data_IF_813142953821
#
_entry.id   IF_813142953821
#
_cell.length_a   1.000
_cell.length_b   1.000
_cell.length_c   1.000
_cell.angle_alpha   90.00
_cell.angle_beta   90.00
_cell.angle_gamma   90.00
#
_symmetry.space_group_name_H-M   'P 1'
#
loop_
_entity.id
_entity.type
_entity.pdbx_description
1 polymer ?
#
# COMPACT_ATOMS: atom_id res chain seq x y z
N UNK A 1 -3.88 -25.02 -19.97
CA UNK A 1 -3.18 -24.21 -21.51
C UNK A 1 -3.79 -22.55 -21.06
N UNK A 2 -5.04 -22.45 -21.41
CA UNK A 2 -6.01 -21.00 -21.10
C UNK A 2 -4.77 -20.11 -20.23
N UNK A 3 -5.68 -21.01 -18.89
CA UNK A 3 -5.25 -20.66 -17.81
C UNK A 3 -3.77 -20.04 -17.25
N UNK A 4 -2.89 -21.02 -18.26
CA UNK A 4 -1.44 -20.99 -17.63
C UNK A 4 -0.87 -19.58 -18.10
N UNK A 5 -1.00 -19.60 -19.54
CA UNK A 5 -0.80 -18.25 -20.24
C UNK A 5 -1.16 -16.60 -19.65
N UNK A 6 -2.62 -16.89 -19.11
CA UNK A 6 -2.98 -15.77 -18.30
C UNK A 6 -2.54 -15.93 -16.83
N UNK A 7 -2.08 -16.62 -16.28
CA UNK A 7 -1.14 -16.87 -14.98
C UNK A 7 0.01 -16.04 -15.33
N UNK A 8 0.65 -16.75 -16.04
CA UNK A 8 2.17 -16.37 -16.42
C UNK A 8 2.14 -14.14 -16.38
N UNK A 9 0.79 -14.22 -17.74
CA UNK A 9 0.94 -12.79 -17.71
C UNK A 9 0.12 -11.94 -16.62
N UNK A 10 -0.32 -12.67 -15.81
CA UNK A 10 -0.33 -11.57 -14.52
C UNK A 10 0.38 -11.30 -13.55
N UNK A 11 1.74 -12.40 -13.54
CA UNK A 11 2.87 -12.45 -12.61
C UNK A 11 4.07 -11.18 -13.25
N UNK A 12 3.95 -11.34 -15.12
CA UNK A 12 4.71 -10.74 -15.34
C UNK A 12 3.79 -9.17 -15.14
N UNK A 13 3.02 -8.63 -15.22
CA UNK A 13 2.45 -7.39 -15.18
C UNK A 13 2.14 -7.13 -14.08
N UNK A 14 2.28 -7.22 -12.49
CA UNK A 14 2.42 -7.76 -11.41
C UNK A 14 3.73 -7.06 -11.17
N UNK A 15 4.91 -7.99 -11.81
CA UNK A 15 6.31 -7.59 -11.63
C UNK A 15 6.94 -6.43 -12.36
N UNK A 16 5.93 -5.68 -13.24
CA UNK A 16 6.89 -4.67 -14.05
C UNK A 16 5.67 -3.34 -13.21
N UNK A 17 4.27 -3.60 -12.46
CA UNK A 17 3.96 -2.57 -11.70
C UNK A 17 4.11 -2.55 -10.69
N UNK A 18 5.37 -3.36 -10.25
CA UNK A 18 6.06 -3.44 -8.71
C UNK A 18 7.10 -2.33 -9.08
N UNK A 19 8.17 -3.12 -10.14
CA UNK A 19 9.03 -1.76 -10.69
C UNK A 19 8.49 -0.36 -10.58
N UNK A 20 7.57 -0.22 -10.78
CA UNK A 20 6.92 1.23 -11.51
C UNK A 20 7.10 2.25 -10.00
N UNK A 21 5.80 1.09 -9.21
CA UNK A 21 5.54 1.67 -7.80
C UNK A 21 7.15 2.13 -6.76
N UNK A 22 7.81 0.91 -6.94
CA UNK A 22 9.08 0.90 -6.46
C UNK A 22 9.92 2.17 -7.02
N UNK A 23 10.23 2.54 -8.11
CA UNK A 23 10.95 3.18 -8.95
C UNK A 23 10.37 4.56 -8.76
N UNK A 24 8.87 4.55 -8.89
CA UNK A 24 8.56 6.38 -8.18
C UNK A 24 8.43 6.60 -6.83
N UNK A 25 8.65 5.17 -5.82
CA UNK A 25 8.64 5.36 -4.11
C UNK A 25 10.25 6.12 -4.17
N UNK A 26 11.06 5.78 -4.93
CA UNK A 26 12.49 6.09 -4.87
C UNK A 26 12.47 7.31 -5.51
N UNK A 27 11.83 7.45 -6.53
CA UNK A 27 11.98 8.80 -7.00
C UNK A 27 11.97 9.60 -6.28
N UNK A 28 10.89 9.70 -5.62
CA UNK A 28 9.84 10.33 -3.91
C UNK A 28 10.92 10.41 -2.94
N UNK A 29 11.90 9.68 -2.65
CA UNK A 29 12.20 9.57 -1.32
C UNK A 29 14.38 9.70 -1.35
N UNK A 30 14.64 10.72 -0.81
CA UNK A 30 15.98 11.07 -0.65
C UNK A 30 17.04 9.71 -0.11
N UNK A 31 18.06 9.39 -0.51
CA UNK A 31 18.89 8.44 -1.24
C UNK A 31 19.08 7.99 0.67
N UNK A 32 18.49 7.06 1.63
CA UNK A 32 18.47 6.56 2.40
C UNK A 32 19.73 5.23 2.27
N UNK A 33 21.03 5.41 3.30
CA UNK A 33 22.10 4.88 3.06
C UNK A 33 22.17 3.00 2.69
N UNK A 34 23.30 2.43 2.19
CA UNK A 34 22.98 1.41 1.69
C UNK A 34 23.06 0.28 3.23
N UNK A 35 22.07 -0.91 2.90
CA UNK A 35 21.86 -1.79 3.67
C UNK A 35 23.57 -2.57 3.32
N UNK A 36 23.76 -3.39 4.11
CA UNK A 36 24.97 -4.01 4.27
C UNK A 36 24.08 -5.60 3.80
N UNK A 37 24.78 -6.78 3.34
CA UNK A 37 24.43 -7.48 2.70
C UNK A 37 24.28 -8.15 3.58
N UNK A 38 23.09 -8.66 3.95
CA UNK A 38 22.66 -9.80 5.71
C UNK A 38 23.02 -10.93 5.06
N UNK A 39 23.65 -11.74 5.51
CA UNK A 39 23.05 -13.28 5.32
C UNK A 39 21.85 -13.74 4.68
N UNK A 40 20.38 -13.19 5.40
CA UNK A 40 19.56 -13.30 4.63
C UNK A 40 19.18 -13.02 2.71
N UNK A 41 20.11 -11.53 3.10
CA UNK A 41 19.90 -10.74 1.73
C UNK A 41 20.68 -12.39 0.57
N UNK A 42 21.76 -12.40 0.87
CA UNK A 42 22.68 -13.38 0.44
C UNK A 42 21.88 -14.37 -0.06
N UNK A 43 20.92 -14.96 1.19
CA UNK A 43 20.34 -16.28 0.91
C UNK A 43 19.78 -16.33 -0.45
N UNK A 44 18.24 -14.95 -0.21
CA UNK A 44 17.10 -14.59 -0.94
C UNK A 44 18.07 -14.43 -2.59
N UNK A 45 19.13 -13.61 -2.71
CA UNK A 45 19.98 -13.50 -3.78
C UNK A 45 20.39 -15.45 -4.48
N UNK A 46 20.70 -15.69 -3.62
CA UNK A 46 21.25 -17.10 -4.30
C UNK A 46 20.16 -17.40 -4.65
N UNK A 47 18.99 -18.11 -3.78
CA UNK A 47 18.15 -18.89 -4.40
C UNK A 47 16.97 -18.69 -5.34
N UNK A 48 17.11 -17.13 -5.70
CA UNK A 48 16.86 -16.35 -6.75
C UNK A 48 17.35 -16.89 -8.29
N UNK A 49 18.65 -16.82 -7.71
CA UNK A 49 19.91 -17.40 -8.85
C UNK A 49 19.63 -18.60 -9.31
N UNK A 50 19.29 -19.46 -8.26
CA UNK A 50 19.12 -20.70 -8.62
C UNK A 50 17.83 -21.54 -9.24
N UNK A 51 16.22 -20.83 -8.98
CA UNK A 51 15.39 -20.61 -9.36
C UNK A 51 15.68 -20.11 -11.30
N UNK A 52 16.36 -19.07 -11.30
CA UNK A 52 16.61 -18.84 -12.81
C UNK A 52 17.53 -19.89 -13.63
N UNK A 53 18.58 -20.11 -12.89
CA UNK A 53 19.20 -21.39 -13.51
C UNK A 53 18.58 -22.68 -13.69
N UNK A 54 17.41 -22.86 -13.26
CA UNK A 54 16.88 -24.51 -13.56
C UNK A 54 15.75 -23.79 -13.96
N UNK A 55 15.07 -22.76 -14.34
CA UNK A 55 14.66 -22.56 -15.54
C UNK A 55 15.09 -22.07 -17.06
N UNK A 56 16.62 -21.79 -16.85
CA UNK A 56 17.38 -22.12 -17.95
C UNK A 56 17.29 -23.28 -18.53
N UNK A 57 17.80 -24.54 -17.50
CA UNK A 57 17.67 -25.23 -17.81
C UNK A 57 16.68 -26.36 -18.54
N UNK A 58 15.65 -26.00 -17.90
CA UNK A 58 14.19 -26.82 -18.26
C UNK A 58 13.92 -26.15 -19.93
N UNK A 59 14.01 -24.64 -19.86
CA UNK A 59 13.65 -24.32 -21.14
C UNK A 59 15.03 -24.85 -22.55
N UNK A 60 16.31 -25.08 -22.16
CA UNK A 60 17.19 -25.92 -23.14
C UNK A 60 16.72 -27.10 -23.56
N UNK A 61 16.34 -28.04 -22.65
CA UNK A 61 16.18 -29.30 -22.72
C UNK A 61 14.66 -29.39 -23.42
N UNK A 62 13.43 -28.33 -23.17
CA UNK A 62 12.36 -28.25 -24.10
C UNK A 62 12.50 -27.84 -25.74
N UNK A 63 14.33 -26.78 -26.14
CA UNK A 63 14.25 -26.22 -26.60
C UNK A 63 14.75 -27.75 -27.88
N UNK A 64 15.83 -28.15 -27.51
CA UNK A 64 16.75 -29.05 -28.06
C UNK A 64 15.58 -30.19 -28.21
N UNK A 65 14.62 -30.72 -27.74
CA UNK A 65 13.31 -31.33 -28.33
C UNK A 65 12.52 -31.04 -29.39
N UNK A 66 12.44 -29.69 -29.53
CA UNK A 66 11.47 -29.47 -30.64
C UNK A 66 12.18 -28.87 -31.94
N UNK A 67 13.46 -29.53 -31.80
CA UNK A 67 14.39 -29.34 -33.17
C UNK A 67 14.32 -30.76 -33.50
N UNK A 68 14.83 -31.86 -32.65
CA UNK A 68 14.87 -33.26 -32.59
C UNK A 68 13.46 -33.92 -33.40
N UNK A 69 12.17 -33.46 -32.81
CA UNK A 69 11.05 -33.73 -33.37
C UNK A 69 10.54 -32.65 -33.66
N UNK A 70 9.89 -32.88 -35.45
CA UNK A 70 9.46 -32.10 -36.13
C UNK A 70 7.62 -32.24 -35.63
N UNK A 71 7.68 -32.31 -34.24
CA UNK A 71 5.86 -31.91 -34.25
C UNK A 71 5.87 -31.15 -33.57
N UNK A 72 4.84 -30.14 -33.83
CA UNK A 72 4.49 -28.96 -33.50
C UNK A 72 4.45 -29.29 -31.87
N UNK A 73 5.41 -28.87 -31.29
CA UNK A 73 4.68 -28.45 -29.62
C UNK A 73 4.22 -27.53 -29.73
N UNK A 74 3.13 -27.55 -28.63
CA UNK A 74 1.83 -26.46 -28.68
C UNK A 74 3.03 -24.67 -28.35
N UNK A 75 2.92 -23.86 -28.55
CA UNK A 75 3.81 -21.99 -28.58
C UNK A 75 3.74 -22.31 -27.47
N UNK A 76 2.52 -22.76 -26.81
CA UNK A 76 2.13 -22.48 -24.84
C UNK A 76 3.55 -22.96 -24.05
N UNK A 77 3.87 -24.73 -24.47
CA UNK A 77 4.77 -25.65 -23.48
C UNK A 77 5.69 -24.79 -23.36
N UNK A 78 6.22 -23.65 -24.76
CA UNK A 78 7.74 -23.40 -24.68
C UNK A 78 8.00 -22.29 -24.09
N UNK A 79 7.04 -21.13 -24.25
CA UNK A 79 7.03 -19.88 -23.37
C UNK A 79 6.89 -20.15 -22.38
N UNK A 80 6.43 -21.04 -21.27
CA UNK A 80 6.19 -20.85 -20.08
C UNK A 80 7.17 -20.75 -19.11
N UNK A 81 8.89 -21.66 -19.59
CA UNK A 81 10.00 -21.57 -18.58
C UNK A 81 10.53 -19.96 -18.82
N UNK A 82 10.56 -20.10 -20.27
CA UNK A 82 11.09 -18.30 -20.59
C UNK A 82 10.61 -17.24 -20.13
N UNK A 83 9.01 -17.63 -19.78
CA UNK A 83 8.51 -16.20 -18.81
C UNK A 83 8.74 -16.37 -17.65
N UNK A 84 8.82 -17.40 -16.77
CA UNK A 84 9.17 -17.85 -15.76
C UNK A 84 10.63 -17.28 -14.94
N UNK A 85 11.53 -17.47 -16.39
CA UNK A 85 12.58 -17.09 -16.18
C UNK A 85 12.92 -15.17 -16.03
N UNK A 86 12.10 -14.73 -17.23
CA UNK A 86 12.09 -13.66 -16.95
C UNK A 86 11.56 -12.88 -16.12
N UNK A 87 10.53 -13.50 -15.44
CA UNK A 87 9.68 -12.78 -14.17
C UNK A 87 10.97 -13.00 -12.36
N UNK A 88 11.85 -13.81 -12.62
CA UNK A 88 12.64 -14.36 -11.81
C UNK A 88 13.95 -13.59 -12.43
N UNK A 89 13.71 -12.81 -13.32
CA UNK A 89 15.23 -12.27 -13.42
C UNK A 89 15.17 -10.42 -13.05
N UNK A 90 13.58 -10.44 -13.00
CA UNK A 90 13.14 -9.04 -12.42
C UNK A 90 12.94 -8.85 -11.54
N UNK A 91 12.63 -10.35 -10.53
CA UNK A 91 12.62 -10.28 -9.49
C UNK A 91 14.02 -9.84 -8.82
N UNK A 92 14.94 -10.02 -9.28
CA UNK A 92 16.60 -10.35 -8.63
C UNK A 92 16.59 -8.70 -8.75
N UNK A 93 16.45 -8.15 -9.85
CA UNK A 93 16.59 -7.22 -10.45
C UNK A 93 15.95 -5.86 -8.89
N UNK A 94 15.19 -6.19 -9.35
CA UNK A 94 14.01 -5.71 -7.97
C UNK A 94 14.83 -5.87 -6.33
N UNK A 95 14.92 -6.59 -6.67
CA UNK A 95 15.85 -7.25 -4.78
C UNK A 95 16.90 -6.33 -4.78
N UNK A 96 17.99 -6.47 -5.80
CA UNK A 96 18.98 -5.68 -6.01
C UNK A 96 18.94 -4.10 -5.91
N UNK A 97 17.99 -3.85 -6.22
CA UNK A 97 17.29 -2.52 -6.24
C UNK A 97 17.08 -2.08 -5.06
N UNK A 98 16.04 -2.01 -4.10
CA UNK A 98 15.92 -2.01 -2.86
C UNK A 98 17.03 -2.39 -1.92
N UNK A 99 17.82 -3.30 -2.23
CA UNK A 99 18.94 -3.00 -1.20
C UNK A 99 19.83 -2.38 -1.50
N UNK A 100 20.00 -1.81 -2.76
CA UNK A 100 21.43 -0.88 -2.87
C UNK A 100 20.09 0.69 -2.46
N UNK A 101 18.87 0.66 -2.03
CA UNK A 101 18.06 2.15 -2.06
C UNK A 101 17.84 1.75 -0.76
N UNK A 102 18.25 0.76 -0.08
CA UNK A 102 17.90 1.09 1.50
C UNK A 102 16.71 0.83 2.43
N UNK A 103 15.86 0.22 1.39
CA UNK A 103 14.50 0.04 1.66
C UNK A 103 14.51 -1.80 2.27
N UNK A 104 14.22 -1.81 3.78
CA UNK A 104 14.33 -3.05 4.16
C UNK A 104 13.34 -4.11 4.39
N UNK A 105 12.42 -3.82 3.76
CA UNK A 105 10.90 -4.46 3.42
C UNK A 105 10.63 -4.37 2.63
N UNK A 106 10.27 -4.88 1.08
CA UNK A 106 9.21 -4.53 0.02
C UNK A 106 8.28 -5.02 -0.09
N UNK A 107 7.29 -4.11 0.22
CA UNK A 107 5.65 -5.02 -0.07
C UNK A 107 5.63 -5.83 -1.79
N UNK A 108 6.07 -4.82 -2.74
CA UNK A 108 6.11 -5.92 -3.72
C UNK A 108 6.76 -7.21 -3.97
N UNK A 109 7.90 -7.22 -3.01
CA UNK A 109 8.51 -8.35 -3.43
C UNK A 109 7.61 -9.72 -2.16
N UNK A 110 7.42 -8.99 -1.28
CA UNK A 110 6.52 -9.69 -1.15
C UNK A 110 4.92 -10.34 -1.22
N UNK A 111 4.67 -9.68 -1.76
CA UNK A 111 3.64 -9.60 -2.51
C UNK A 111 3.29 -10.89 -3.68
N UNK A 112 4.65 -10.07 -4.51
CA UNK A 112 4.69 -11.36 -5.79
C UNK A 112 5.45 -12.89 -5.64
N UNK A 113 6.42 -12.50 -4.03
CA UNK A 113 6.21 -14.27 -4.28
C UNK A 113 5.24 -14.89 -3.05
N UNK A 114 4.34 -14.18 -2.61
CA UNK A 114 3.09 -14.98 -2.39
C UNK A 114 1.93 -15.28 -3.61
N UNK A 115 2.30 -14.52 -4.19
CA UNK A 115 1.48 -14.62 -5.71
C UNK A 115 2.14 -15.85 -7.01
N UNK A 116 2.97 -16.18 -6.77
CA UNK A 116 3.93 -16.71 -7.33
C UNK A 116 3.69 -18.40 -6.80
N UNK A 117 4.00 -18.26 -5.12
CA UNK A 117 3.90 -19.37 -4.46
C UNK A 117 2.65 -20.25 -4.77
N UNK A 118 1.20 -18.95 -4.41
CA UNK A 118 0.10 -19.11 -4.54
C UNK A 118 -0.51 -20.00 -5.85
N UNK A 119 -0.30 -19.04 -7.00
CA UNK A 119 -0.23 -19.65 -8.13
C UNK A 119 0.34 -20.78 -8.95
N UNK A 120 1.41 -21.30 -8.17
CA UNK A 120 1.96 -22.55 -8.78
C UNK A 120 1.47 -23.81 -7.76
N UNK A 121 0.71 -23.56 -7.18
CA UNK A 121 -0.07 -24.27 -6.47
C UNK A 121 -0.51 -25.92 -7.05
N UNK A 122 -1.07 -25.70 -7.90
CA UNK A 122 -2.17 -26.31 -9.08
C UNK A 122 -1.26 -27.42 -9.73
N UNK A 123 -0.07 -26.27 -10.16
CA UNK A 123 0.64 -26.69 -11.17
C UNK A 123 1.75 -28.29 -10.23
N UNK A 124 2.27 -27.98 -9.09
CA UNK A 124 3.31 -28.69 -8.96
C UNK A 124 1.94 -29.87 -8.11
N UNK A 125 0.66 -29.49 -7.75
CA UNK A 125 -0.56 -31.13 -7.03
C UNK A 125 -0.49 -31.65 -8.78
N UNK A 126 -1.01 -30.94 -9.66
CA UNK A 126 -1.19 -31.72 -11.02
C UNK A 126 -0.02 -32.33 -11.55
N UNK A 127 1.18 -31.87 -11.13
CA UNK A 127 2.66 -32.78 -11.33
C UNK A 127 2.34 -33.98 -10.76
N UNK A 128 2.19 -34.23 -9.25
CA UNK A 128 2.50 -35.29 -8.30
C UNK A 128 1.24 -35.73 -8.63
N UNK A 129 -0.11 -36.24 -9.29
CA UNK A 129 -0.98 -37.02 -9.56
C UNK A 129 -0.63 -37.40 -10.77
N UNK A 130 0.14 -37.13 -11.66
CA UNK A 130 0.94 -37.26 -13.15
C UNK A 130 1.82 -38.17 -12.85
N UNK A 131 2.17 -38.52 -11.85
CA UNK A 131 3.46 -39.67 -11.20
C UNK A 131 2.93 -40.77 -11.14
N UNK A 132 2.79 -41.54 -12.75
CA UNK A 132 2.95 -43.09 -12.71
C UNK A 132 4.58 -43.69 -13.37
N UNK A 133 4.76 -44.43 -11.98
CA UNK A 133 6.03 -45.29 -12.50
C UNK A 133 5.69 -46.20 -13.41
N UNK A 134 6.29 -46.00 -14.45
CA UNK A 134 7.15 -46.99 -14.65
C UNK A 134 7.80 -47.35 -16.26
N UNK A 135 7.27 -46.33 -17.12
CA UNK A 135 7.69 -46.10 -18.43
C UNK A 135 7.78 -44.99 -19.39
N UNK A 136 8.20 -43.48 -18.67
CA UNK A 136 8.19 -42.41 -19.29
C UNK A 136 9.83 -41.76 -19.70
N UNK A 137 9.95 -41.22 -20.77
CA UNK A 137 11.04 -40.76 -21.68
C UNK A 137 11.37 -39.90 -20.69
N UNK A 138 12.96 -39.88 -20.63
CA UNK A 138 13.61 -39.16 -19.70
C UNK A 138 13.44 -38.05 -19.69
N UNK A 139 13.24 -37.03 -20.75
CA UNK A 139 13.27 -35.45 -21.22
C UNK A 139 11.67 -35.42 -19.72
N UNK A 140 10.63 -35.88 -19.88
CA UNK A 140 9.42 -36.06 -18.90
C UNK A 140 9.59 -35.73 -17.25
N UNK A 141 10.67 -36.99 -17.41
CA UNK A 141 11.22 -36.98 -15.33
C UNK A 141 11.84 -35.68 -15.22
N UNK A 142 13.17 -34.75 -16.32
CA UNK A 142 13.65 -33.80 -16.15
C UNK A 142 12.78 -32.62 -15.54
N UNK A 143 11.78 -32.46 -16.81
CA UNK A 143 10.46 -31.39 -15.69
C UNK A 143 9.85 -31.63 -14.73
N UNK A 144 9.83 -32.85 -14.37
CA UNK A 144 8.33 -32.83 -13.35
C UNK A 144 9.54 -32.87 -11.74
N UNK A 145 11.03 -33.42 -12.12
CA UNK A 145 11.55 -32.97 -11.03
C UNK A 145 12.37 -31.36 -11.00
N UNK A 146 12.33 -30.72 -12.14
CA UNK A 146 12.63 -29.41 -11.64
C UNK A 146 11.58 -28.44 -11.17
N UNK A 147 10.53 -29.03 -11.23
CA UNK A 147 9.09 -28.52 -10.67
C UNK A 147 9.27 -28.70 -9.41
N UNK A 148 9.42 -30.09 -8.71
CA UNK A 148 9.31 -30.43 -7.42
C UNK A 148 10.49 -29.96 -6.71
N UNK A 149 11.15 -29.39 -7.51
CA UNK A 149 12.92 -28.21 -6.65
C UNK A 149 12.41 -27.02 -6.43
N UNK A 150 11.81 -26.34 -7.90
CA UNK A 150 11.48 -25.04 -7.89
C UNK A 150 10.25 -24.77 -6.94
N UNK A 151 9.40 -25.61 -6.89
CA UNK A 151 7.80 -25.14 -6.10
C UNK A 151 8.90 -24.83 -4.18
N UNK A 152 8.70 -25.67 -3.83
CA UNK A 152 9.77 -25.59 -2.69
C UNK A 152 10.96 -25.12 -2.00
N UNK A 153 11.29 -24.61 -3.25
CA UNK A 153 12.70 -23.07 -3.06
C UNK A 153 11.70 -21.58 -3.58
N UNK A 154 10.62 -21.70 -4.02
CA UNK A 154 9.94 -20.64 -4.53
C UNK A 154 9.15 -20.55 -3.03
N UNK A 155 8.70 -21.15 -2.35
CA UNK A 155 7.84 -21.02 -0.68
C UNK A 155 9.11 -20.87 0.28
N UNK A 156 10.10 -21.52 0.37
CA UNK A 156 11.44 -20.62 1.10
C UNK A 156 11.27 -19.25 0.87
N UNK A 157 11.46 -18.88 -0.23
CA UNK A 157 11.87 -17.52 -0.30
C UNK A 157 10.96 -16.75 -0.27
N UNK A 158 9.58 -17.43 -0.21
CA UNK A 158 8.15 -16.05 0.21
C UNK A 158 8.48 -15.97 1.44
N UNK A 159 8.69 -17.30 2.80
CA UNK A 159 9.35 -17.59 3.98
C UNK A 159 10.19 -16.23 4.51
N UNK A 160 11.24 -16.00 3.69
CA UNK A 160 12.48 -15.46 3.90
C UNK A 160 12.08 -13.81 4.00
N UNK A 161 11.26 -13.43 2.77
CA UNK A 161 10.62 -12.39 2.14
C UNK A 161 9.66 -12.21 3.56
N UNK A 162 9.01 -12.77 4.56
CA UNK A 162 8.20 -12.61 5.96
C UNK A 162 9.40 -11.82 6.79
N UNK A 163 10.41 -12.00 6.82
CA UNK A 163 11.24 -11.51 7.28
C UNK A 163 12.23 -10.15 6.72
N UNK A 164 12.55 -8.94 8.56
CA UNK A 164 12.80 -7.60 7.71
C UNK A 164 14.28 -8.00 7.55
N UNK A 165 14.96 -7.33 6.35
CA UNK A 165 16.29 -7.42 6.55
C UNK A 165 17.02 -6.54 7.26
N UNK A 166 18.10 -6.09 7.51
CA UNK A 166 18.85 -5.45 8.50
C UNK A 166 19.00 -4.12 8.17
N UNK A 167 18.69 -3.17 8.99
CA UNK A 167 18.54 -1.46 9.20
C UNK A 167 19.63 -1.12 8.38
N UNK A 168 19.82 -0.03 7.01
CA UNK A 168 20.57 1.22 6.37
C UNK A 168 21.30 1.41 7.43
N UNK A 169 22.59 1.24 6.89
CA UNK A 169 23.77 2.14 7.44
C UNK A 169 23.71 3.24 6.60
N UNK A 170 23.80 4.20 7.86
CA UNK A 170 23.50 6.21 7.30
C UNK A 170 24.96 6.55 6.27
N UNK A 171 25.13 6.63 5.35
CA UNK A 171 25.90 7.41 4.42
C UNK A 171 26.80 7.69 5.00
N UNK A 172 28.03 7.52 5.13
CA UNK A 172 29.28 7.94 5.66
C UNK A 172 29.74 9.44 4.65
N UNK A 173 29.13 10.17 4.72
CA UNK A 173 29.56 11.75 4.51
C UNK A 173 29.38 13.19 4.85
N UNK A 174 30.37 13.40 5.87
CA UNK A 174 30.38 14.92 6.07
C UNK A 174 29.11 15.50 7.14
N UNK A 175 28.60 14.56 7.82
CA UNK A 175 27.99 15.24 9.31
C UNK A 175 27.94 14.15 10.15
N UNK A 176 29.19 14.52 10.85
CA UNK A 176 29.46 13.90 12.29
C UNK A 176 27.87 13.86 13.54
N UNK A 177 26.89 13.89 12.89
CA UNK A 177 25.37 13.79 13.41
C UNK A 177 24.94 12.52 13.18
N UNK A 178 25.50 11.49 12.72
CA UNK A 178 24.66 10.30 12.55
C UNK A 178 24.94 9.16 12.98
N UNK A 179 26.55 9.66 13.69
CA UNK A 179 26.95 8.37 14.63
C UNK A 179 26.80 8.54 16.19
N UNK A 180 26.24 9.95 16.55
CA UNK A 180 25.60 10.79 17.97
C UNK A 180 24.01 10.99 18.06
N UNK A 181 23.01 9.82 18.10
CA UNK A 181 21.89 9.24 17.90
C UNK A 181 21.38 8.17 18.81
N UNK A 182 22.45 7.53 19.49
CA UNK A 182 22.22 6.90 20.86
C UNK A 182 22.14 8.03 22.01
N UNK A 183 22.45 9.19 21.51
CA UNK A 183 22.02 10.02 23.00
C UNK A 183 20.44 9.84 23.14
N UNK A 184 20.22 8.99 23.97
CA UNK A 184 18.92 9.70 25.58
C UNK A 184 17.93 9.80 24.87
N UNK A 185 17.44 10.26 23.39
CA UNK A 185 16.25 10.93 23.20
C UNK A 185 15.72 10.35 22.08
N UNK A 186 15.89 9.97 21.15
CA UNK A 186 15.21 9.60 19.90
C UNK A 186 15.11 8.28 19.81
N UNK A 187 13.51 8.09 19.94
CA UNK A 187 13.00 6.44 19.55
C UNK A 187 12.12 6.51 18.56
N UNK A 188 12.77 6.10 17.18
CA UNK A 188 11.81 6.16 15.87
C UNK A 188 11.11 4.67 15.97
N UNK A 189 9.63 5.03 15.35
CA UNK A 189 8.87 3.98 15.86
C UNK A 189 9.27 3.16 14.76
N UNK A 190 9.03 1.89 15.10
CA UNK A 190 10.01 1.17 14.48
C UNK A 190 8.70 0.44 13.34
N UNK A 191 7.22 0.36 13.00
CA UNK A 191 6.68 0.23 12.12
C UNK A 191 7.16 0.46 10.71
N UNK A 192 7.87 1.40 10.45
CA UNK A 192 8.49 1.58 9.20
C UNK A 192 10.33 -0.13 8.99
N UNK A 193 10.69 -0.29 10.43
CA UNK A 193 11.61 -0.86 10.13
C UNK A 193 11.32 -2.36 10.31
N UNK A 194 10.00 -2.36 10.10
CA UNK A 194 9.40 -3.73 10.86
C UNK A 194 9.11 -4.91 9.22
N UNK A 195 9.22 -6.22 9.07
CA UNK A 195 8.86 -6.62 8.20
C UNK A 195 7.52 -6.32 7.66
N UNK A 196 7.06 -6.88 6.76
CA UNK A 196 6.01 -6.48 5.84
C UNK A 196 5.02 -7.43 6.25
N UNK A 197 5.23 -8.55 7.17
CA UNK A 197 3.72 -9.54 7.93
C UNK A 197 3.61 -8.83 8.89
N UNK A 198 4.88 -8.53 9.76
CA UNK A 198 4.86 -7.57 11.04
C UNK A 198 4.19 -6.07 11.26
N UNK A 199 4.12 -5.07 9.67
CA UNK A 199 3.36 -4.39 9.72
C UNK A 199 1.95 -4.08 9.32
N UNK A 200 1.56 -5.57 8.79
CA UNK A 200 0.25 -6.03 8.55
C UNK A 200 -0.38 -6.62 9.44
N UNK A 201 -0.07 -7.33 10.33
CA UNK A 201 -0.40 -8.02 11.27
C UNK A 201 0.02 -6.82 13.10
N UNK A 202 0.40 -5.44 12.54
CA UNK A 202 0.84 -4.95 13.91
C UNK A 202 1.67 -4.76 15.10
N UNK A 203 2.40 -6.66 14.97
CA UNK A 203 3.02 -7.14 15.71
C UNK A 203 4.36 -6.37 16.25
N UNK A 204 4.46 -4.65 15.84
CA UNK A 204 5.65 -4.35 15.70
C UNK A 204 4.93 -3.53 17.44
N UNK A 205 3.78 -3.28 17.51
CA UNK A 205 3.27 -2.68 18.75
C UNK A 205 3.53 -3.49 20.20
N UNK A 206 3.53 -4.67 19.76
CA UNK A 206 3.92 -5.82 21.15
C UNK A 206 4.45 -4.98 22.49
N UNK A 207 5.61 -4.84 21.79
CA UNK A 207 6.75 -4.72 22.86
C UNK A 207 6.13 -3.42 23.74
N UNK A 208 5.19 -2.31 23.19
CA UNK A 208 4.77 -1.32 23.48
C UNK A 208 3.85 -1.67 24.60
N UNK A 209 2.98 -3.15 23.98
CA UNK A 209 1.93 -3.26 24.76
C UNK A 209 2.53 -4.10 25.94
N UNK A 210 3.24 -5.20 25.51
CA UNK A 210 3.56 -5.72 26.95
C UNK A 210 4.83 -5.15 27.84
N UNK A 211 5.22 -3.74 27.58
CA UNK A 211 5.19 -2.45 28.78
C UNK A 211 4.21 -2.34 29.36
N UNK A 212 3.05 -1.76 28.83
CA UNK A 212 2.01 -1.18 29.52
C UNK A 212 0.93 -2.29 29.90
N UNK A 213 1.73 -3.88 30.12
CA UNK A 213 1.00 -5.03 30.62
C UNK A 213 1.77 -5.05 32.05
N UNK A 214 2.78 -4.84 31.97
CA UNK A 214 3.87 -5.21 33.11
C UNK A 214 3.78 -3.60 33.87
N UNK A 215 3.90 -2.78 33.98
CA UNK A 215 3.54 -0.95 34.07
C UNK A 215 3.23 -0.38 33.49
N UNK A 216 2.87 0.75 34.77
CA UNK A 216 2.32 2.01 33.77
C UNK A 216 3.39 2.70 32.77
N UNK A 217 2.79 3.17 31.32
CA UNK A 217 3.71 3.60 30.74
C UNK A 217 3.44 5.31 30.51
N UNK A 218 4.72 5.43 29.90
CA UNK A 218 4.84 7.04 30.39
C UNK A 218 5.93 7.41 29.30
N UNK A 219 5.11 9.15 28.76
CA UNK A 219 5.36 9.77 27.90
C UNK A 219 6.82 9.46 27.33
N UNK A 220 7.83 8.75 28.10
CA UNK A 220 9.20 8.76 27.81
C UNK A 220 9.45 7.50 26.95
N UNK A 221 8.36 6.90 27.22
CA UNK A 221 8.32 5.25 26.64
C UNK A 221 7.83 5.40 25.23
N UNK A 222 7.38 6.26 25.11
CA UNK A 222 6.85 6.47 23.71
C UNK A 222 7.39 6.41 22.48
N UNK A 223 7.21 6.06 20.97
CA UNK A 223 7.92 6.26 19.63
C UNK A 223 7.85 7.63 19.40
N UNK A 224 8.75 8.38 19.23
CA UNK A 224 8.53 9.54 18.25
C UNK A 224 8.07 9.30 16.56
N UNK A 225 7.05 10.59 16.36
CA UNK A 225 6.23 10.48 15.34
C UNK A 225 6.86 10.53 14.27
N UNK A 226 6.37 9.64 13.51
CA UNK A 226 7.31 9.52 12.31
C UNK A 226 7.32 10.95 11.42
N UNK A 227 8.14 11.68 10.51
CA UNK A 227 7.89 12.60 9.59
C UNK A 227 7.32 12.88 8.98
N UNK A 228 6.24 12.11 8.07
CA UNK A 228 5.22 11.81 7.53
C UNK A 228 3.97 12.66 8.38
N UNK A 229 3.75 12.15 9.66
CA UNK A 229 2.84 12.33 10.31
C UNK A 229 2.95 13.90 11.34
N UNK A 230 4.35 14.06 11.17
CA UNK A 230 4.84 15.36 11.96
C UNK A 230 3.79 16.32 11.61
N UNK A 231 3.00 17.16 12.32
CA UNK A 231 2.59 18.38 12.24
C UNK A 231 2.76 19.22 11.33
N UNK A 232 3.96 19.93 11.16
CA UNK A 232 5.09 20.40 10.69
C UNK A 232 4.71 20.32 9.17
N UNK A 233 4.86 19.00 8.56
CA UNK A 233 4.81 18.37 7.45
C UNK A 233 3.35 18.28 6.91
N UNK A 234 2.14 17.58 7.78
CA UNK A 234 0.89 17.60 7.31
C UNK A 234 0.25 18.95 7.28
N UNK A 235 1.06 19.78 8.42
CA UNK A 235 0.50 21.46 7.77
C UNK A 235 1.31 22.14 6.48
N UNK A 236 1.76 21.93 6.47
CA UNK A 236 2.96 22.32 5.23
C UNK A 236 1.86 21.20 3.85
N UNK A 237 1.96 20.53 3.66
CA UNK A 237 1.30 19.94 2.65
C UNK A 237 -0.40 20.10 2.46
N UNK A 238 -1.13 20.98 4.11
CA UNK A 238 -2.30 20.83 3.68
C UNK A 238 -2.38 22.41 3.14
N UNK A 239 -1.37 23.64 3.84
CA UNK A 239 -1.11 25.24 3.42
C UNK A 239 -0.96 25.17 2.14
N UNK A 240 -0.11 23.89 0.94
CA UNK A 240 0.06 23.90 -0.07
C UNK A 240 -1.49 24.27 -1.32
N UNK A 241 -2.09 23.27 -0.81
CA UNK A 241 -3.94 23.68 -1.02
C UNK A 241 -4.65 24.48 -0.96
N UNK A 242 -4.78 24.70 0.54
CA UNK A 242 -5.09 26.10 1.50
C UNK A 242 -5.04 27.34 1.07
N UNK A 243 -3.52 27.27 0.62
CA UNK A 243 -3.06 29.25 0.66
C UNK A 243 -4.19 29.98 -0.81
N UNK A 244 -3.89 29.20 -2.24
CA UNK A 244 -3.89 29.25 -3.53
C UNK A 244 -5.64 29.02 -3.14
N UNK A 245 -6.71 28.69 -2.11
CA UNK A 245 -7.95 28.68 -2.49
C UNK A 245 -8.37 29.96 -1.47
N UNK A 246 -7.74 30.06 -0.43
CA UNK A 246 -8.21 31.36 0.03
C UNK A 246 -7.78 32.59 -0.66
N UNK A 247 -6.61 33.01 -1.27
CA UNK A 247 -6.27 34.26 -2.36
C UNK A 247 -7.39 34.40 -3.62
N UNK A 248 -8.14 33.30 -4.12
CA UNK A 248 -9.09 33.16 -5.18
C UNK A 248 -10.32 33.75 -4.44
N UNK A 249 -10.81 32.93 -3.17
CA UNK A 249 -11.85 33.85 -2.65
C UNK A 249 -11.63 35.40 -2.19
N UNK A 250 -10.39 35.57 -1.97
CA UNK A 250 -10.30 36.97 -1.52
C UNK A 250 -10.44 38.06 -2.58
N UNK A 251 -9.51 37.56 -3.91
CA UNK A 251 -9.17 38.19 -4.96
C UNK A 251 -10.94 38.24 -5.59
N UNK A 252 -11.70 37.20 -5.41
CA UNK A 252 -13.27 37.28 -5.85
C UNK A 252 -13.74 38.39 -5.42
N UNK A 253 -13.77 38.65 -3.82
CA UNK A 253 -14.72 39.31 -3.44
C UNK A 253 -14.16 40.91 -3.53
N UNK A 254 -12.21 40.94 -3.76
CA UNK A 254 -12.27 42.60 -4.22
C UNK A 254 -12.90 42.96 -5.12
N UNK A 255 -12.65 42.22 -6.18
CA UNK A 255 -13.44 42.49 -7.77
C UNK A 255 -14.77 42.75 -7.68
N UNK A 256 -15.38 42.17 -6.94
CA UNK A 256 -16.87 42.00 -7.15
C UNK A 256 -17.62 43.33 -5.97
N UNK A 257 -16.42 43.64 -5.09
CA UNK A 257 -16.50 45.38 -4.50
C UNK A 257 -16.40 46.66 -4.92
N UNK A 258 -14.96 46.30 -5.82
CA UNK A 258 -14.62 47.41 -6.72
C UNK A 258 -15.94 47.56 -7.25
N UNK A 259 -16.50 46.59 -8.51
CA UNK A 259 -17.22 46.67 -9.59
C UNK A 259 -18.78 47.05 -8.83
N UNK A 260 -19.30 47.08 -7.90
CA UNK A 260 -20.37 47.56 -7.06
C UNK A 260 -19.88 48.51 -6.41
N UNK A 261 -19.21 49.32 -5.94
CA UNK A 261 -18.89 50.48 -6.10
C UNK A 261 -18.89 51.48 -7.58
N UNK A 262 -18.12 50.62 -8.15
CA UNK A 262 -17.69 51.58 -9.48
C UNK A 262 -19.68 51.66 -10.55
N UNK A 263 -20.47 50.64 -9.73
CA UNK A 263 -21.94 50.78 -10.50
C UNK A 263 -22.35 51.80 -9.11
N UNK A 264 -22.16 51.65 -8.14
CA UNK A 264 -23.33 52.72 -7.33
C UNK A 264 -22.87 54.08 -7.27
N UNK A 265 -21.20 54.57 -7.99
CA UNK A 265 -20.88 55.88 -8.15
C UNK A 265 -22.01 56.03 -9.58
N UNK A 266 -21.75 55.41 -10.81
CA UNK A 266 -21.90 55.63 -12.01
C UNK A 266 -23.72 56.29 -12.31
N UNK A 267 -24.45 55.69 -10.91
CA UNK A 267 -26.21 55.52 -10.47
C UNK A 267 -26.06 56.91 -9.79
N UNK A 268 -25.22 57.46 -9.15
CA UNK A 268 -25.32 58.75 -8.11
C UNK A 268 -25.44 59.81 -9.37
N UNK A 269 -24.80 60.27 -10.58
CA UNK A 269 -25.23 60.89 -11.31
C UNK A 269 -26.65 60.94 -12.32
N UNK A 270 -27.04 60.31 -11.97
CA UNK A 270 -28.98 60.73 -12.67
C UNK A 270 -29.61 60.53 -11.39
N UNK A 271 -30.74 62.14 -11.36
CA UNK A 271 -31.59 62.31 -10.31
C UNK A 271 -32.64 61.53 -10.20
N UNK A 272 -32.34 60.36 -10.08
CA UNK A 272 -33.70 59.37 -9.81
C UNK A 272 -33.57 58.47 -8.48
N UNK A 273 -34.26 59.02 -7.55
CA UNK A 273 -34.26 58.10 -6.01
C UNK A 273 -34.14 56.74 -5.80
N UNK A 274 -33.27 56.12 -4.72
CA UNK A 274 -32.94 54.99 -4.26
C UNK A 274 -34.21 54.43 -4.41
N UNK A 275 -33.98 53.28 -5.28
CA UNK A 275 -34.73 52.19 -5.23
C UNK A 275 -33.79 51.30 -4.36
N UNK A 276 -34.08 50.72 -3.10
CA UNK A 276 -33.21 49.74 -2.22
C UNK A 276 -33.45 48.86 -2.68
N UNK A 277 -32.12 48.07 -3.74
CA UNK A 277 -32.38 46.74 -4.30
C UNK A 277 -31.03 46.85 -3.10
N UNK A 278 -31.46 45.67 -2.12
CA UNK A 278 -31.12 44.97 -0.85
C UNK A 278 -30.66 43.65 -1.37
N UNK A 279 -29.89 43.89 -2.19
CA UNK A 279 -28.72 42.44 -3.16
C UNK A 279 -27.28 42.54 -2.67
N UNK A 280 -27.31 42.43 -1.07
CA UNK A 280 -26.27 42.11 -0.60
C UNK A 280 -25.48 40.90 -1.24
N UNK A 281 -24.72 41.37 -2.43
CA UNK A 281 -23.70 40.65 -2.99
C UNK A 281 -22.95 39.45 -2.03
N UNK A 282 -23.47 38.50 -2.34
CA UNK A 282 -23.39 37.48 -1.11
C UNK A 282 -21.63 36.96 -1.35
N UNK A 283 -20.40 37.19 -0.34
CA UNK A 283 -19.31 37.05 -0.33
C UNK A 283 -18.87 35.41 -0.70
N UNK A 284 -17.41 35.19 -1.56
CA UNK A 284 -17.57 34.17 -1.84
C UNK A 284 -16.53 33.86 -0.47
N UNK A 285 -16.80 32.71 0.09
CA UNK A 285 -16.13 31.69 1.31
C UNK A 285 -15.06 30.87 0.49
N UNK A 286 -13.84 30.97 1.21
CA UNK A 286 -13.06 29.48 0.50
C UNK A 286 -13.83 28.30 1.51
N UNK A 287 -13.85 27.13 0.53
CA UNK A 287 -14.28 26.06 1.54
C UNK A 287 -12.95 25.25 1.67
N UNK A 288 -12.73 24.94 2.83
CA UNK A 288 -12.07 24.08 3.57
C UNK A 288 -11.57 22.74 2.82
N UNK A 289 -13.13 22.45 2.68
CA UNK A 289 -13.26 20.79 2.43
C UNK A 289 -11.99 20.20 1.11
N UNK A 290 -12.46 20.79 0.02
CA UNK A 290 -11.12 20.45 -1.52
C UNK A 290 -9.92 20.57 -1.33
N UNK A 291 -9.34 21.50 -0.17
CA UNK A 291 -8.17 21.67 0.41
C UNK A 291 -7.64 20.45 1.32
N UNK A 292 -8.56 20.08 2.24
CA UNK A 292 -8.19 18.74 3.11
C UNK A 292 -8.29 17.65 2.37
N UNK A 293 -9.55 17.19 0.88
CA UNK A 293 -9.33 16.00 0.31
C UNK A 293 -8.11 15.96 -0.36
N UNK A 294 -7.63 17.23 -1.28
CA UNK A 294 -6.74 17.20 -1.79
C UNK A 294 -5.07 16.98 -1.18
N UNK A 295 -4.98 17.52 0.02
CA UNK A 295 -4.12 17.18 1.01
C UNK A 295 -3.61 15.75 1.43
N UNK A 296 -4.72 14.51 1.51
CA UNK A 296 -4.52 13.43 2.34
C UNK A 296 -5.01 12.51 0.98
N UNK A 297 -5.41 12.57 -0.37
CA UNK A 297 -5.95 12.01 -1.15
C UNK A 297 -5.72 10.33 -1.54
N UNK A 298 -4.24 10.82 -1.22
CA UNK A 298 -3.47 9.06 -1.26
C UNK A 298 -3.95 8.25 -0.40
N UNK A 299 -3.99 9.03 1.20
CA UNK A 299 -4.52 7.64 1.81
C UNK A 299 -6.03 7.70 1.93
N UNK A 300 -6.75 8.39 1.94
CA UNK A 300 -8.34 8.20 1.44
C UNK A 300 -8.46 7.30 0.35
N UNK A 301 -8.08 7.52 -0.56
CA UNK A 301 -7.98 6.53 -1.29
C UNK A 301 -7.96 5.09 -1.42
N UNK A 302 -6.80 4.88 -1.21
CA UNK A 302 -6.28 3.53 -0.45
C UNK A 302 -7.06 3.13 0.66
N UNK A 303 -7.49 3.52 1.60
CA UNK A 303 -8.68 3.10 2.38
C UNK A 303 -9.66 3.03 1.69
N UNK A 304 -10.39 3.79 0.99
CA UNK A 304 -11.73 3.33 0.28
C UNK A 304 -11.49 2.11 -0.70
N UNK A 305 -10.44 1.92 -1.36
CA UNK A 305 -10.08 0.37 -2.05
C UNK A 305 -9.98 -0.87 -1.47
N UNK A 306 -9.46 -0.37 -0.24
CA UNK A 306 -9.09 -1.17 0.82
C UNK A 306 -10.33 -2.02 1.55
N UNK A 307 -11.79 -0.72 1.87
CA UNK A 307 -12.86 -1.12 2.17
C UNK A 307 -13.84 -1.92 1.07
N UNK A 308 -13.54 -1.48 -0.17
CA UNK A 308 -14.14 -2.02 -1.41
C UNK A 308 -13.91 -3.57 -1.33
N UNK A 309 -12.57 -3.70 -1.41
CA UNK A 309 -11.94 -5.17 -1.32
C UNK A 309 -12.74 -5.85 0.03
N UNK A 310 -12.44 -5.53 1.33
CA UNK A 310 -13.46 -6.16 2.25
C UNK A 310 -15.11 -6.43 1.98
N UNK A 311 -15.50 -5.53 1.61
CA UNK A 311 -17.01 -5.77 0.93
C UNK A 311 -17.20 -7.01 -0.22
N UNK A 312 -16.26 -6.72 -0.69
CA UNK A 312 -16.44 -7.97 -1.86
C UNK A 312 -15.76 -9.17 -1.33
N UNK A 313 -15.09 -9.14 -0.03
CA UNK A 313 -14.90 -10.53 0.58
C UNK A 313 -16.12 -11.02 1.34
N UNK A 314 -16.93 -9.98 1.77
CA UNK A 314 -17.75 -10.30 2.42
C UNK A 314 -19.17 -11.20 2.12
N UNK A 315 -19.14 -11.07 0.44
CA UNK A 315 -19.98 -11.85 -0.48
C UNK A 315 -19.30 -13.11 -0.25
N UNK A 316 -18.51 -13.55 -0.44
CA UNK A 316 -17.78 -14.86 -0.70
C UNK A 316 -18.01 -15.81 0.79
N UNK A 317 -18.06 -15.27 1.93
CA UNK A 317 -18.70 -16.39 2.89
C UNK A 317 -20.22 -17.04 2.48
N UNK A 318 -21.25 -16.31 2.48
CA UNK A 318 -22.31 -17.14 1.91
C UNK A 318 -22.69 -18.11 0.88
N UNK A 319 -21.66 -17.84 -0.14
CA UNK A 319 -21.61 -18.76 -1.26
C UNK A 319 -20.60 -20.17 -0.90
N UNK A 320 -19.43 -20.14 0.00
CA UNK A 320 -19.39 -20.87 0.53
C UNK A 320 -19.83 -21.99 1.27
N UNK A 321 -20.86 -21.09 2.00
CA UNK A 321 -21.44 -21.91 3.40
C UNK A 321 -22.32 -22.67 2.60
N UNK A 322 -22.86 -22.38 1.41
CA UNK A 322 -23.96 -22.55 0.68
C UNK A 322 -23.50 -24.39 -0.30
N UNK A 323 -22.40 -24.05 -0.70
CA UNK A 323 -21.53 -25.20 -1.26
C UNK A 323 -20.88 -26.27 -0.33
N UNK A 324 -20.51 -25.89 0.64
CA UNK A 324 -20.62 -26.68 2.16
C UNK A 324 -21.86 -27.52 2.80
N UNK A 325 -22.49 -26.84 2.49
CA UNK A 325 -24.26 -27.64 2.89
C UNK A 325 -24.60 -28.56 1.69
N UNK A 326 -24.34 -28.04 0.02
CA UNK A 326 -24.77 -28.87 -0.67
C UNK A 326 -23.68 -30.09 -1.07
N UNK A 327 -22.47 -29.83 -0.66
CA UNK A 327 -21.54 -31.05 -0.43
C UNK A 327 -22.22 -31.83 0.66
N UNK A 328 -22.33 -31.39 2.03
CA UNK A 328 -23.03 -32.38 2.85
C UNK A 328 -24.28 -33.04 2.92
N UNK A 329 -25.40 -32.91 1.65
CA UNK A 329 -26.18 -33.37 1.94
C UNK A 329 -26.29 -34.01 0.31
N UNK A 330 -25.32 -34.43 -0.04
CA UNK A 330 -25.06 -35.09 -1.22
C UNK A 330 -24.56 -36.74 -0.99
N UNK A 331 -24.74 -37.21 0.16
CA UNK A 331 -24.52 -38.40 0.55
C UNK A 331 -23.23 -39.33 0.20
N UNK A 332 -22.49 -38.62 0.13
CA UNK A 332 -21.28 -39.43 -0.22
C UNK A 332 -20.72 -39.48 -1.74
N UNK A 333 -21.81 -38.90 -2.84
CA UNK A 333 -21.67 -38.64 -4.27
C UNK A 333 -20.00 -38.35 -4.50
N UNK A 334 -19.96 -37.09 -3.74
CA UNK A 334 -18.98 -36.67 -4.38
C UNK A 334 -17.47 -36.39 -3.39
N UNK A 335 -16.51 -36.64 -3.70
CA UNK A 335 -14.88 -36.69 -3.25
C UNK A 335 -14.76 -35.76 -1.89
N UNK A 336 -14.39 -36.48 -1.18
CA UNK A 336 -13.94 -35.89 0.64
C UNK A 336 -13.25 -34.51 0.37
N UNK A 337 -12.10 -34.81 0.08
CA UNK A 337 -11.01 -33.51 -0.40
C UNK A 337 -11.89 -32.55 -0.83
N UNK A 338 -12.88 -31.93 -1.38
CA UNK A 338 -14.09 -30.73 -1.94
C UNK A 338 -14.21 -29.61 -0.32
N UNK A 339 -14.50 -30.96 0.30
CA UNK A 339 -15.39 -30.43 1.36
C UNK A 339 -14.24 -29.99 2.59
N UNK A 340 -13.13 -30.49 2.50
CA UNK A 340 -12.12 -30.34 3.55
C UNK A 340 -11.22 -28.48 2.34
N UNK A 341 -11.53 -28.52 1.46
CA UNK A 341 -11.08 -27.28 0.50
C UNK A 341 -11.64 -26.23 0.67
N UNK A 342 -13.56 -26.20 0.62
CA UNK A 342 -14.18 -25.55 1.27
C UNK A 342 -14.17 -25.04 2.68
N UNK A 343 -13.69 -25.54 3.69
CA UNK A 343 -14.20 -25.41 5.16
C UNK A 343 -12.63 -24.44 4.70
N UNK A 344 -11.60 -25.07 4.34
CA UNK A 344 -10.13 -24.31 4.22
C UNK A 344 -10.58 -22.64 3.82
N UNK A 345 -10.89 -22.54 2.66
CA UNK A 345 -11.27 -21.36 1.81
C UNK A 345 -11.90 -20.24 2.80
N UNK A 346 -12.96 -20.78 3.60
CA UNK A 346 -13.57 -20.08 4.26
C UNK A 346 -12.79 -19.95 5.42
N UNK A 347 -11.76 -20.25 6.07
CA UNK A 347 -10.94 -19.60 7.20
C UNK A 347 -9.85 -18.67 6.61
N UNK A 348 -9.96 -19.04 4.98
CA UNK A 348 -8.53 -18.15 4.70
C UNK A 348 -9.19 -16.89 4.39
N UNK A 349 -10.64 -16.78 3.78
CA UNK A 349 -11.10 -15.61 3.91
C UNK A 349 -11.31 -14.58 4.98
N UNK A 350 -11.82 -15.56 5.72
CA UNK A 350 -11.97 -15.18 7.66
C UNK A 350 -10.86 -14.08 7.88
N UNK A 351 -10.04 -14.66 7.25
CA UNK A 351 -8.77 -14.05 8.10
C UNK A 351 -8.42 -13.00 7.32
N UNK A 352 -7.97 -12.63 5.53
CA UNK A 352 -8.55 -11.85 4.59
C UNK A 352 -8.91 -10.78 5.26
N UNK A 353 -10.54 -11.29 5.36
CA UNK A 353 -11.63 -10.22 5.41
C UNK A 353 -11.29 -9.40 6.44
N UNK A 354 -10.80 -10.01 7.66
CA UNK A 354 -10.21 -9.08 9.32
C UNK A 354 -9.10 -8.38 8.85
N UNK A 355 -8.22 -8.51 7.98
CA UNK A 355 -6.99 -7.88 8.07
C UNK A 355 -7.23 -6.85 7.37
N UNK A 356 -8.11 -7.14 5.84
CA UNK A 356 -8.34 -5.50 5.40
C UNK A 356 -8.81 -4.80 5.86
N UNK A 357 -10.20 -5.26 6.87
CA UNK A 357 -11.18 -4.36 8.03
C UNK A 357 -10.01 -3.47 8.43
N UNK A 358 -8.83 -4.12 9.59
CA UNK A 358 -7.97 -3.63 10.50
C UNK A 358 -7.51 -2.29 9.94
N UNK A 359 -6.69 -2.86 8.81
CA UNK A 359 -5.95 -1.71 7.82
C UNK A 359 -7.02 -0.52 7.35
N UNK A 360 -7.83 -0.68 6.95
CA UNK A 360 -8.69 0.14 6.88
C UNK A 360 -8.85 1.15 7.77
N UNK A 361 -9.19 0.40 8.83
CA UNK A 361 -9.57 1.66 10.13
C UNK A 361 -8.52 2.21 10.55
N UNK A 362 -7.47 1.52 10.64
CA UNK A 362 -5.92 2.10 11.04
C UNK A 362 -5.86 3.49 9.90
N UNK A 363 -6.10 2.82 8.56
CA UNK A 363 -5.52 4.60 7.39
C UNK A 363 -6.45 5.19 8.03
N UNK A 364 -7.84 4.97 8.17
CA UNK A 364 -8.89 5.87 8.67
C UNK A 364 -8.70 6.93 10.04
N UNK A 365 -8.53 6.44 10.56
CA UNK A 365 -7.93 6.80 12.19
C UNK A 365 -6.36 7.58 11.76
N UNK A 366 -5.83 7.62 11.33
CA UNK A 366 -4.34 7.91 10.60
C UNK A 366 -4.73 9.32 9.91
N UNK A 367 -5.85 9.16 9.21
CA UNK A 367 -5.65 10.32 8.01
C UNK A 367 -6.65 11.44 9.50
N UNK A 368 -7.96 10.76 9.78
CA UNK A 368 -8.52 11.56 10.54
C UNK A 368 -7.26 12.38 11.93
N UNK A 369 -6.52 11.88 12.61
CA UNK A 369 -5.36 12.78 13.01
C UNK A 369 -4.99 13.10 12.17
N UNK A 370 -4.04 13.24 10.97
CA UNK A 370 -3.38 14.13 10.33
C UNK A 370 -4.61 15.40 9.77
N UNK A 371 -5.67 15.20 9.76
CA UNK A 371 -6.55 16.18 9.47
C UNK A 371 -6.87 16.85 10.77
N UNK A 372 -6.94 16.33 11.93
CA UNK A 372 -7.00 17.25 13.32
C UNK A 372 -5.85 18.12 13.30
N UNK A 373 -5.11 17.65 13.03
CA UNK A 373 -3.21 18.50 13.27
C UNK A 373 -3.21 19.69 12.18
N UNK A 374 -3.37 19.38 10.94
CA UNK A 374 -3.66 20.48 10.30
C UNK A 374 -4.93 21.60 10.61
N UNK A 375 -5.66 21.15 11.18
CA UNK A 375 -6.42 22.39 10.89
C UNK A 375 -6.27 22.99 12.47
N UNK A 376 -5.86 22.13 13.23
CA UNK A 376 -5.62 22.27 14.69
C UNK A 376 -4.67 23.68 14.87
N UNK A 377 -3.96 23.59 14.12
CA UNK A 377 -2.27 24.19 13.60
C UNK A 377 -2.68 25.35 12.56
N UNK A 378 -3.66 25.61 11.88
CA UNK A 378 -4.29 26.42 10.91
C UNK A 378 -4.97 27.35 11.37
N UNK A 379 -5.79 26.82 12.64
CA UNK A 379 -6.74 27.34 13.87
C UNK A 379 -5.27 28.27 14.37
N UNK A 380 -4.65 27.90 15.05
CA UNK A 380 -3.57 28.51 15.93
C UNK A 380 -2.92 29.65 15.21
N UNK A 381 -2.49 29.26 14.04
CA UNK A 381 -1.85 30.35 13.34
C UNK A 381 -2.72 31.53 12.78
N UNK A 382 -3.98 31.06 12.76
CA UNK A 382 -5.18 32.42 12.62
C UNK A 382 -5.38 32.75 13.76
N UNK A 383 -5.53 32.56 15.12
CA UNK A 383 -5.67 32.80 16.19
C UNK A 383 -5.00 34.44 16.59
N UNK A 384 -3.27 33.29 16.44
CA UNK A 384 -2.26 35.00 16.87
C UNK A 384 -2.28 35.78 15.27
N UNK A 385 -2.73 35.78 14.54
CA UNK A 385 -3.13 37.08 13.73
C UNK A 385 -3.77 37.59 13.88
N UNK A 386 -5.14 37.28 14.23
CA UNK A 386 -6.53 38.02 13.95
C UNK A 386 -6.44 39.51 15.23
N UNK A 387 -7.23 40.17 14.22
CA UNK A 387 -6.52 41.66 15.19
C UNK A 387 -8.28 41.96 16.24
N UNK A 388 -8.00 42.59 16.97
CA UNK A 388 -9.16 42.56 18.15
C UNK A 388 -10.27 42.78 17.89
N UNK A 389 -10.61 43.60 16.73
CA UNK A 389 -12.24 44.14 16.24
C UNK A 389 -12.50 42.81 15.48
N UNK A 390 -12.06 42.18 14.29
CA UNK A 390 -12.42 40.79 13.70
C UNK A 390 -12.64 39.75 14.96
N UNK A 391 -11.68 39.96 16.30
CA UNK A 391 -11.89 38.89 17.39
C UNK A 391 -13.29 39.27 18.05
N UNK A 392 -13.54 40.37 18.34
CA UNK A 392 -14.92 40.85 19.10
C UNK A 392 -16.28 40.18 18.27
N UNK A 393 -16.14 40.77 16.72
CA UNK A 393 -16.66 40.77 15.67
C UNK A 393 -17.66 39.21 15.76
N UNK A 394 -16.52 38.22 15.93
CA UNK A 394 -16.76 36.10 15.91
C UNK A 394 -17.43 36.27 17.01
N UNK A 395 -17.04 36.81 17.90
CA UNK A 395 -17.49 36.69 19.57
C UNK A 395 -19.16 37.01 19.54
N UNK A 396 -19.60 38.23 18.85
CA UNK A 396 -20.45 38.02 18.66
C UNK A 396 -21.45 37.65 17.81
N UNK A 397 -20.66 36.96 16.31
CA UNK A 397 -21.65 36.44 15.71
C UNK A 397 -21.60 34.91 16.03
N UNK A 398 -21.05 34.41 17.07
CA UNK A 398 -21.17 33.01 17.77
C UNK A 398 -22.48 33.38 18.52
N UNK A 399 -22.20 33.98 19.50
CA UNK A 399 -23.50 34.29 20.95
C UNK A 399 -24.96 34.51 19.46
N UNK A 400 -25.08 35.22 18.39
CA UNK A 400 -26.37 35.80 17.86
C UNK A 400 -26.19 33.82 16.99
N UNK A 401 -25.61 33.17 17.08
CA UNK A 401 -26.06 31.77 16.21
C UNK A 401 -26.98 31.01 17.18
N UNK A 402 -26.07 31.08 18.54
CA UNK A 402 -26.51 30.31 19.51
C UNK A 402 -28.11 30.64 20.09
N UNK A 403 -28.22 31.56 20.24
CA UNK A 403 -29.77 32.49 20.42
C UNK A 403 -30.67 32.03 19.07
N UNK A 404 -30.03 31.71 17.89
CA UNK A 404 -31.08 31.22 17.01
C UNK A 404 -31.27 29.46 16.82
N UNK A 405 -30.65 28.48 17.31
CA UNK A 405 -30.74 27.53 17.62
C UNK A 405 -31.57 27.08 18.88
N UNK A 406 -31.71 28.16 19.76
CA UNK A 406 -33.23 27.75 20.56
C UNK A 406 -34.19 28.65 20.47
#
# INVERSE_FOLDING_TARGET
>A
MEFDICRNGILLWFSILGLKQDLIYSAMKLQRGKIPISLLGFLQIGLTCILIILQIIDFSFTFQKSDDIKEKLFPADQAQPATKAVTFALALFLQMFTKRKGIQSSTVLFIFWLLVATCSLPEFTSEIQRLPLENEYNFRKIHALTIMICYPTIVVEFILNCFADRAPVPPLEGCESTKQTESEGNRPCPQKSSSVLNQWTFQWVYPLLWKGYRGTLNFSDLWDLNEEDNTSTVTKRFMKYWKPELEMAKEWNTTVNNKTKELSSKRCNHNKAPVMENNKVKKKTASILPALWKSNRSSIVVSGVLMVIHSLLSFVSPFMLSSLISHVESDGTEESWKGYLYVGAMLIQGFLQTLFFNWHAYLVLLTGMRLRSALTEALYQKSLVISNKSRKGMFYSVAHSDKRIN
#
